data_IF_863651831516
#
_entry.id   IF_863651831516
#
_cell.length_a   1.000
_cell.length_b   1.000
_cell.length_c   1.000
_cell.angle_alpha   90.00
_cell.angle_beta   90.00
_cell.angle_gamma   90.00
#
_symmetry.space_group_name_H-M   'P 1'
#
loop_
_entity.id
_entity.type
_entity.pdbx_description
1 polymer ?
#
# COMPACT_ATOMS: atom_id res chain seq x y z
N UNK A 1 16.77 19.87 -12.02
CA UNK A 1 16.47 19.59 -10.86
C UNK A 1 15.43 18.84 -10.00
N UNK A 2 14.86 19.50 -10.15
CA UNK A 2 13.40 18.92 -9.31
C UNK A 2 12.40 18.20 -10.17
N UNK A 3 12.69 18.14 -11.60
CA UNK A 3 11.90 17.36 -12.11
C UNK A 3 13.21 15.86 -12.40
N UNK A 4 14.22 15.82 -11.89
CA UNK A 4 14.68 14.34 -12.09
C UNK A 4 14.05 13.81 -10.35
N UNK A 5 14.23 14.41 -9.55
CA UNK A 5 13.38 13.73 -8.11
C UNK A 5 12.31 13.50 -8.11
N UNK A 6 11.36 14.34 -9.13
CA UNK A 6 10.31 14.50 -9.12
C UNK A 6 9.77 12.45 -9.91
N UNK A 7 10.63 12.64 -10.79
CA UNK A 7 10.92 11.42 -11.68
C UNK A 7 11.58 9.98 -10.80
N UNK A 8 12.33 10.44 -10.29
CA UNK A 8 12.45 9.05 -9.43
C UNK A 8 11.64 8.70 -8.18
N UNK A 9 10.99 9.35 -8.07
CA UNK A 9 10.42 9.14 -6.35
C UNK A 9 8.65 8.61 -7.57
N UNK A 10 8.40 9.26 -8.67
CA UNK A 10 7.20 8.68 -9.17
C UNK A 10 7.38 7.16 -9.47
N UNK A 11 9.01 6.76 -10.25
CA UNK A 11 9.17 5.19 -10.30
C UNK A 11 9.01 4.64 -8.92
N UNK A 12 9.64 4.96 -8.18
CA UNK A 12 10.32 4.66 -6.87
C UNK A 12 8.03 4.29 -5.78
N UNK A 13 7.39 5.18 -6.27
CA UNK A 13 6.01 4.88 -6.14
C UNK A 13 5.72 3.99 -7.02
N UNK A 14 5.85 3.66 -7.83
CA UNK A 14 4.94 2.86 -9.21
C UNK A 14 5.56 1.25 -8.95
N UNK A 15 7.13 1.42 -7.92
CA UNK A 15 7.39 -0.25 -7.50
C UNK A 15 6.97 -0.45 -6.74
N UNK A 16 6.66 0.47 -5.63
CA UNK A 16 5.91 0.09 -4.36
C UNK A 16 4.46 -0.68 -4.72
N UNK A 17 3.79 0.64 -5.43
CA UNK A 17 2.56 0.14 -5.83
C UNK A 17 1.95 -0.98 -6.57
N UNK A 18 3.33 -1.66 -7.03
CA UNK A 18 3.05 -3.03 -7.54
C UNK A 18 3.00 -4.00 -7.01
N UNK A 19 4.53 -3.61 -5.90
CA UNK A 19 4.93 -4.42 -4.69
C UNK A 19 3.55 -4.57 -4.14
N UNK A 20 2.83 -3.88 -3.69
CA UNK A 20 1.54 -3.83 -2.41
C UNK A 20 0.32 -4.60 -3.36
N UNK A 21 0.39 -4.58 -4.85
CA UNK A 21 -0.83 -5.13 -5.53
C UNK A 21 -0.48 -6.40 -5.84
N UNK A 22 0.62 -6.81 -6.24
CA UNK A 22 1.48 -8.63 -6.02
C UNK A 22 1.60 -8.98 -5.08
N UNK A 23 1.38 -8.24 -3.97
CA UNK A 23 1.04 -9.20 -2.77
C UNK A 23 -0.44 -9.31 -2.05
N UNK A 24 -1.03 -8.33 -2.58
CA UNK A 24 -2.62 -8.36 -2.15
C UNK A 24 -3.12 -9.43 -3.08
N UNK A 25 -2.88 -9.71 -4.21
CA UNK A 25 -3.23 -10.71 -5.23
C UNK A 25 -3.05 -11.92 -4.83
N UNK A 26 -1.76 -12.21 -4.05
CA UNK A 26 -0.98 -13.43 -3.78
C UNK A 26 -1.79 -13.75 -3.07
N UNK A 27 -2.45 -12.86 -1.96
CA UNK A 27 -3.66 -13.10 -0.75
C UNK A 27 -4.66 -13.52 -1.10
N UNK A 28 -5.12 -12.64 -2.34
CA UNK A 28 -6.24 -13.25 -2.66
C UNK A 28 -7.10 -14.43 -3.67
N UNK A 29 -5.57 -14.97 -4.30
CA UNK A 29 -5.41 -16.13 -5.00
C UNK A 29 -5.32 -17.31 -4.52
N UNK A 30 -4.97 -17.39 -2.80
CA UNK A 30 -4.66 -18.72 -2.07
C UNK A 30 -6.33 -18.86 -1.89
N UNK A 31 -6.98 -20.18 -2.79
CA UNK A 31 -8.31 -20.21 -2.30
C UNK A 31 -8.26 -21.55 -0.99
N UNK A 32 -7.17 -21.58 -0.58
CA UNK A 32 -7.30 -23.02 0.90
C UNK A 32 -7.00 -22.19 2.31
N UNK A 33 -8.29 -21.93 2.54
CA UNK A 33 -8.33 -21.89 3.81
C UNK A 33 -9.50 -22.51 3.94
N UNK A 34 -9.36 -23.77 4.29
CA UNK A 34 -10.37 -24.87 4.68
C UNK A 34 -10.77 -24.45 6.06
N UNK A 35 -11.98 -24.74 6.21
CA UNK A 35 -12.78 -24.67 7.32
C UNK A 35 -12.50 -24.11 8.54
N UNK A 36 -11.30 -24.73 9.13
CA UNK A 36 -10.25 -25.02 10.28
C UNK A 36 -9.97 -23.31 10.86
N UNK A 37 -9.68 -22.99 9.65
CA UNK A 37 -8.93 -21.85 9.55
C UNK A 37 -9.42 -20.29 9.60
N UNK A 38 -10.95 -20.69 9.20
CA UNK A 38 -12.49 -20.09 9.52
C UNK A 38 -12.66 -19.63 10.60
N UNK A 39 -12.76 -20.91 11.24
CA UNK A 39 -12.90 -21.18 13.00
C UNK A 39 -12.55 -20.67 14.25
N UNK A 40 -10.87 -20.41 14.02
CA UNK A 40 -10.33 -19.56 14.46
C UNK A 40 -9.65 -17.80 14.30
N UNK A 41 -9.91 -17.76 13.19
CA UNK A 41 -9.83 -16.14 12.68
C UNK A 41 -10.61 -15.80 12.66
N UNK A 42 -11.51 -16.36 11.46
CA UNK A 42 -13.13 -16.05 10.75
C UNK A 42 -14.20 -15.80 11.81
N UNK A 43 -14.28 -16.43 12.87
CA UNK A 43 -15.10 -16.82 14.37
C UNK A 43 -15.37 -14.96 14.46
N UNK A 44 -14.51 -14.07 14.67
CA UNK A 44 -14.81 -12.88 14.88
C UNK A 44 -15.10 -11.65 14.35
N UNK A 45 -14.46 -11.18 12.69
CA UNK A 45 -15.06 -10.63 11.97
C UNK A 45 -14.72 -10.86 10.37
N UNK A 46 -15.59 -11.90 9.39
CA UNK A 46 -15.41 -12.18 8.20
C UNK A 46 -15.33 -11.07 7.33
N UNK A 47 -15.95 -9.97 7.40
CA UNK A 47 -16.27 -8.64 6.26
C UNK A 47 -15.23 -8.03 6.43
N UNK A 48 -14.11 -8.07 7.65
CA UNK A 48 -13.81 -6.86 7.89
C UNK A 48 -12.15 -7.41 7.11
N UNK A 49 -11.53 -8.55 6.91
CA UNK A 49 -10.88 -8.72 5.90
C UNK A 49 -10.92 -8.89 4.85
N UNK A 50 -12.17 -9.33 3.98
CA UNK A 50 -12.38 -9.71 3.01
C UNK A 50 -12.47 -7.55 2.38
N UNK A 51 -13.28 -6.50 3.37
CA UNK A 51 -12.79 -5.15 3.04
C UNK A 51 -11.78 -4.83 2.70
N UNK A 52 -10.84 -4.92 3.61
CA UNK A 52 -9.55 -4.51 3.95
C UNK A 52 -8.50 -4.90 3.01
N UNK A 53 -8.68 -6.32 2.36
CA UNK A 53 -8.12 -6.57 1.16
C UNK A 53 -8.41 -5.92 -0.35
N UNK A 54 -10.01 -5.79 -0.23
CA UNK A 54 -10.14 -4.53 -1.52
C UNK A 54 -9.95 -3.70 -1.68
N UNK A 55 -9.88 -2.94 -0.49
CA UNK A 55 -9.29 -1.69 -0.07
C UNK A 55 -6.89 -1.28 -0.36
N UNK A 56 -6.73 -3.04 0.02
CA UNK A 56 -5.20 -2.52 -0.52
C UNK A 56 -5.17 -2.61 -1.66
N UNK A 57 -6.01 -3.84 -3.04
CA UNK A 57 -6.11 -3.59 -4.47
C UNK A 57 -6.59 -2.51 -5.22
N UNK A 58 -7.27 -1.76 -4.33
CA UNK A 58 -7.53 -0.67 -5.03
C UNK A 58 -6.23 0.43 -4.43
N UNK A 59 -5.92 0.77 -3.43
CA UNK A 59 -4.57 1.45 -2.92
C UNK A 59 -3.42 0.92 -4.18
N UNK A 60 -3.03 -0.45 -4.06
CA UNK A 60 -2.00 -0.42 -5.30
C UNK A 60 -2.61 0.15 -7.00
N UNK A 61 -3.88 -0.47 -6.97
CA UNK A 61 -4.18 0.17 -8.36
C UNK A 61 -3.93 1.84 -8.49
N UNK A 62 -4.81 2.75 -7.48
CA UNK A 62 -4.51 4.10 -7.47
C UNK A 62 -3.01 4.46 -7.95
N UNK A 63 -1.85 3.78 -7.02
CA UNK A 63 -0.65 4.05 -6.68
C UNK A 63 -0.21 3.80 -8.30
N UNK A 64 -0.49 2.79 -8.71
CA UNK A 64 0.23 2.80 -10.33
C UNK A 64 -0.39 3.90 -10.90
N UNK A 65 -1.59 3.74 -10.86
CA UNK A 65 -2.30 5.18 -11.80
C UNK A 65 -1.49 6.54 -11.34
N UNK A 66 -1.56 6.89 -10.57
CA UNK A 66 -1.08 8.02 -10.06
C UNK A 66 0.78 8.17 -10.13
N UNK A 67 1.41 7.19 -10.49
CA UNK A 67 2.77 7.27 -10.95
C UNK A 67 2.91 7.25 -12.51
N UNK A 68 2.12 6.55 -12.81
CA UNK A 68 1.76 6.72 -14.42
C UNK A 68 1.55 8.12 -14.61
N UNK A 69 0.69 8.94 -14.05
CA UNK A 69 0.62 10.22 -14.51
C UNK A 69 1.32 10.83 -14.17
N UNK A 70 2.05 10.64 -13.39
CA UNK A 70 3.11 11.88 -12.78
C UNK A 70 4.12 11.91 -13.61
N UNK A 71 4.70 10.43 -14.02
CA UNK A 71 5.85 10.41 -15.38
C UNK A 71 5.32 10.85 -16.54
N UNK A 72 3.90 10.28 -16.82
CA UNK A 72 3.13 11.40 -18.63
C UNK A 72 3.36 12.95 -18.25
N UNK A 73 2.92 13.63 -16.98
CA UNK A 73 3.36 14.65 -16.99
C UNK A 73 4.39 15.40 -17.47
N UNK A 74 5.77 14.86 -16.96
CA UNK A 74 6.90 15.35 -17.27
C UNK A 74 6.91 14.94 -18.99
N UNK A 75 6.52 14.25 -19.54
CA UNK A 75 6.75 14.42 -21.19
C UNK A 75 5.72 15.02 -21.93
N UNK A 76 4.69 15.00 -21.63
CA UNK A 76 3.36 15.60 -22.01
C UNK A 76 3.04 17.20 -21.01
N UNK A 77 3.21 18.29 -21.76
CA UNK A 77 3.11 20.08 -21.69
C UNK A 77 1.12 19.99 -21.24
N UNK A 78 0.67 19.02 -21.95
CA UNK A 78 -0.79 19.08 -21.89
C UNK A 78 -1.63 18.82 -20.78
N UNK A 79 -0.52 17.93 -19.93
CA UNK A 79 -0.91 17.53 -18.31
C UNK A 79 -0.85 18.32 -17.42
N UNK A 80 -2.34 19.34 -16.98
CA UNK A 80 -1.52 20.37 -16.00
C UNK A 80 -1.23 20.04 -14.66
N UNK A 81 -0.41 20.88 -14.07
CA UNK A 81 0.40 20.00 -13.40
C UNK A 81 -0.50 20.63 -11.95
N UNK A 82 -1.62 21.16 -12.16
CA UNK A 82 -2.46 20.96 -11.02
C UNK A 82 -3.40 19.54 -10.43
N UNK A 83 -3.33 18.89 -12.09
CA UNK A 83 -3.85 17.40 -11.81
C UNK A 83 -2.94 16.76 -11.14
N UNK A 84 -1.60 16.76 -11.56
CA UNK A 84 -0.65 15.70 -10.90
C UNK A 84 -1.05 15.91 -9.11
N UNK A 85 -0.73 17.54 -8.85
CA UNK A 85 -1.05 18.02 -6.91
C UNK A 85 -2.26 17.34 -6.37
N UNK A 86 -3.71 17.64 -7.46
CA UNK A 86 -4.39 16.76 -6.71
C UNK A 86 -4.20 15.17 -6.39
N UNK A 87 -4.20 14.51 -7.53
CA UNK A 87 -3.86 12.91 -7.37
C UNK A 87 -2.10 12.80 -6.52
N UNK A 88 -1.71 13.17 -6.15
CA UNK A 88 -0.56 13.25 -4.85
C UNK A 88 -1.17 13.76 -3.47
N UNK A 89 -2.21 14.55 -3.82
CA UNK A 89 -3.08 14.91 -2.08
C UNK A 89 -3.70 13.71 -1.70
N UNK A 90 -4.58 13.73 -2.82
CA UNK A 90 -5.52 12.44 -2.89
C UNK A 90 -4.73 11.05 -2.26
N UNK A 91 -3.51 10.48 -2.95
CA UNK A 91 -2.91 9.49 -2.88
C UNK A 91 -2.45 9.74 -1.30
N UNK A 92 -1.94 10.62 -0.88
CA UNK A 92 -1.19 10.66 0.39
C UNK A 92 -2.60 10.79 1.47
N UNK A 93 -3.96 11.32 1.54
CA UNK A 93 -5.33 10.74 2.20
C UNK A 93 -5.54 9.28 1.95
N UNK A 94 -5.37 8.72 0.94
CA UNK A 94 -5.79 7.18 0.56
C UNK A 94 -4.67 6.02 1.16
N UNK A 95 -3.66 6.75 1.58
CA UNK A 95 -2.10 5.55 1.82
C UNK A 95 -2.35 5.92 3.00
N UNK A 96 -2.99 6.93 3.98
CA UNK A 96 -2.81 7.72 5.22
C UNK A 96 -3.84 6.50 5.73
N UNK A 97 -5.08 6.69 5.41
CA UNK A 97 -6.15 5.98 6.24
C UNK A 97 -5.57 4.33 5.66
N UNK A 98 -4.99 3.95 4.70
CA UNK A 98 -4.86 2.53 4.48
C UNK A 98 -3.33 2.03 5.51
N UNK A 99 -2.65 2.91 5.77
CA UNK A 99 -1.64 3.02 6.87
C UNK A 99 -2.67 2.60 8.16
N UNK A 100 -3.49 3.64 8.60
CA UNK A 100 -4.18 4.00 9.87
C UNK A 100 -4.87 2.67 9.86
N UNK A 101 -5.84 1.83 9.28
CA UNK A 101 -6.34 0.90 9.12
C UNK A 101 -5.71 -0.51 9.49
N UNK A 102 -3.98 -0.40 8.76
CA UNK A 102 -3.64 -1.48 9.40
C UNK A 102 -3.04 -1.74 10.97
N UNK A 103 -2.32 -0.29 11.37
CA UNK A 103 -2.07 -0.10 12.64
C UNK A 103 -3.16 -0.19 13.59
N UNK A 104 -4.12 -0.20 12.99
CA UNK A 104 -5.30 0.05 14.24
C UNK A 104 -5.89 -1.74 14.20
N UNK A 105 -5.20 -2.55 13.49
CA UNK A 105 -5.59 -3.95 13.15
C UNK A 105 -4.24 -4.28 13.32
N UNK A 106 -3.02 -4.05 13.82
CA UNK A 106 -1.79 -4.71 14.32
C UNK A 106 -1.99 -4.26 15.72
N UNK A 107 -2.14 -3.03 16.68
CA UNK A 107 -2.12 -3.00 17.67
C UNK A 107 -3.02 -3.97 18.50
N UNK A 108 -4.30 -4.67 17.52
CA UNK A 108 -5.47 -5.29 18.01
C UNK A 108 -5.04 -6.73 18.23
N UNK A 109 -3.84 -7.09 17.55
CA UNK A 109 -3.38 -8.22 17.32
C UNK A 109 -1.77 -8.20 17.72
N UNK A 110 -1.93 -8.18 19.24
CA UNK A 110 -0.53 -8.30 19.70
C UNK A 110 0.78 -9.66 19.14
N UNK A 111 0.02 -10.47 18.32
CA UNK A 111 0.90 -12.18 18.40
C UNK A 111 1.82 -11.21 17.27
N UNK A 112 3.08 -11.55 17.19
CA UNK A 112 4.06 -11.85 16.76
C UNK A 112 4.01 -12.97 15.25
N UNK A 113 4.63 -12.84 14.46
CA UNK A 113 4.05 -13.72 13.65
C UNK A 113 4.46 -15.19 13.70
N UNK A 114 6.05 -15.21 15.13
CA UNK A 114 6.16 -16.41 15.35
C UNK A 114 5.87 -16.85 16.00
N UNK A 115 4.91 -15.98 16.74
CA UNK A 115 3.54 -16.55 17.66
C UNK A 115 2.97 -17.35 17.42
N UNK A 116 2.12 -16.79 16.39
CA UNK A 116 1.34 -17.91 15.44
C UNK A 116 1.69 -19.24 14.76
N UNK A 117 3.01 -19.16 14.63
CA UNK A 117 3.53 -20.48 14.34
C UNK A 117 3.52 -21.49 15.68
N UNK A 118 4.11 -20.84 16.51
CA UNK A 118 4.23 -21.99 18.10
C UNK A 118 3.35 -21.78 18.56
N UNK A 119 1.57 -21.28 18.29
CA UNK A 119 0.62 -21.06 18.72
C UNK A 119 0.17 -22.02 18.28
N UNK A 120 0.38 -22.05 17.15
CA UNK A 120 -0.61 -23.49 15.79
C UNK A 120 -0.15 -24.46 16.12
N UNK A 121 1.61 -24.67 16.29
CA UNK A 121 2.06 -26.46 16.47
C UNK A 121 1.68 -26.79 17.73
N UNK A 122 1.81 -25.97 19.42
CA UNK A 122 1.28 -26.23 20.38
C UNK A 122 -0.40 -26.95 20.30
N UNK A 123 -1.03 -25.98 19.28
CA UNK A 123 -2.12 -26.41 19.67
C UNK A 123 -2.60 -27.54 18.62
N UNK A 124 -1.54 -28.70 17.72
CA UNK A 124 -1.98 -30.02 17.32
C UNK A 124 -2.11 -29.53 16.00
N UNK A 125 -2.09 -28.74 15.20
CA UNK A 125 -1.47 -28.60 14.13
C UNK A 125 -0.27 -28.96 13.41
N UNK A 126 -0.08 -29.05 12.04
CA UNK A 126 0.91 -29.92 11.71
C UNK A 126 2.23 -28.82 11.10
N UNK A 127 2.92 -29.04 11.15
CA UNK A 127 4.15 -27.77 11.37
C UNK A 127 3.67 -26.94 9.75
N UNK A 128 3.94 -27.82 8.78
CA UNK A 128 3.70 -27.28 7.29
C UNK A 128 2.55 -26.47 7.10
N UNK A 129 1.25 -26.62 8.04
CA UNK A 129 0.85 -25.51 7.93
C UNK A 129 0.67 -24.40 8.90
N UNK A 130 1.35 -24.66 10.32
CA UNK A 130 1.90 -23.60 10.67
C UNK A 130 3.19 -22.57 9.99
N UNK A 131 4.12 -22.92 9.53
CA UNK A 131 4.71 -22.59 8.55
C UNK A 131 4.38 -21.69 7.57
N UNK A 132 3.26 -22.61 6.96
CA UNK A 132 2.59 -21.62 5.62
C UNK A 132 1.73 -20.35 6.49
N UNK A 133 1.31 -20.77 7.41
CA UNK A 133 0.49 -19.12 7.88
C UNK A 133 1.23 -18.19 8.70
N UNK A 134 2.23 -19.09 9.14
CA UNK A 134 3.50 -17.50 9.71
C UNK A 134 3.80 -17.02 8.61
N UNK A 135 4.17 -17.71 6.99
CA UNK A 135 4.52 -17.00 6.00
C UNK A 135 3.82 -16.09 5.56
N UNK A 136 2.36 -16.12 5.92
CA UNK A 136 1.62 -15.28 5.23
C UNK A 136 1.19 -14.23 6.07
N UNK A 137 1.59 -14.30 7.38
CA UNK A 137 1.20 -13.20 8.70
C UNK A 137 2.40 -11.79 7.88
N UNK A 138 3.48 -12.56 7.75
CA UNK A 138 4.92 -11.94 7.55
C UNK A 138 4.40 -10.84 5.96
N UNK A 139 3.46 -11.66 5.05
CA UNK A 139 3.54 -11.10 3.65
C UNK A 139 2.64 -9.38 4.12
N UNK A 140 0.98 -10.26 4.97
CA UNK A 140 0.68 -9.12 5.32
C UNK A 140 1.08 -7.50 6.30
N UNK A 141 2.19 -7.97 6.63
CA UNK A 141 3.04 -6.77 7.51
C UNK A 141 3.52 -5.71 7.15
N UNK A 142 4.52 -6.76 5.53
CA UNK A 142 5.22 -6.34 4.69
C UNK A 142 3.84 -5.60 3.84
N UNK A 143 3.01 -5.80 3.73
CA UNK A 143 1.91 -5.09 2.95
C UNK A 143 1.46 -3.70 3.56
N UNK A 144 1.33 -3.75 4.68
CA UNK A 144 0.68 -2.68 5.54
C UNK A 144 1.73 -1.53 5.32
N UNK A 145 3.23 -1.60 5.59
CA UNK A 145 4.48 -1.28 5.92
C UNK A 145 5.00 -0.41 4.48
N UNK A 146 4.79 -1.43 3.63
CA UNK A 146 4.97 -0.77 2.35
C UNK A 146 3.72 0.08 1.64
N UNK A 147 2.46 0.12 2.08
CA UNK A 147 1.34 1.39 2.28
C UNK A 147 1.74 2.80 3.00
N UNK A 148 2.44 2.80 4.36
CA UNK A 148 2.96 3.48 4.61
C UNK A 148 4.00 4.44 3.82
N UNK A 149 4.90 3.14 3.26
CA UNK A 149 6.25 4.15 2.39
C UNK A 149 5.56 4.86 1.48
N UNK A 150 4.63 4.41 0.83
CA UNK A 150 3.58 5.50 -0.37
C UNK A 150 3.06 6.54 0.38
N UNK A 151 2.48 6.63 1.39
CA UNK A 151 1.89 7.26 2.10
C UNK A 151 3.44 8.74 2.20
N UNK A 152 4.34 8.66 3.13
CA UNK A 152 5.32 9.46 2.50
C UNK A 152 5.87 9.90 1.42
N UNK A 153 5.94 9.10 -0.09
CA UNK A 153 6.23 8.99 -1.03
C UNK A 153 5.19 10.06 -1.80
N UNK A 154 3.70 10.09 -1.39
CA UNK A 154 2.93 10.67 -2.20
C UNK A 154 2.79 11.96 -1.59
N UNK A 155 3.50 12.12 -0.06
CA UNK A 155 3.70 13.30 0.42
C UNK A 155 4.74 14.45 -0.24
N UNK A 156 5.92 13.71 -0.38
CA UNK A 156 6.79 13.89 -0.85
C UNK A 156 6.92 14.73 -2.25
N UNK A 157 5.86 14.03 -3.26
CA UNK A 157 5.37 14.15 -4.55
C UNK A 157 4.35 15.38 -4.35
N UNK A 158 3.52 15.68 -3.21
CA UNK A 158 2.86 16.75 -3.29
C UNK A 158 3.71 17.84 -3.13
N UNK A 159 4.62 18.19 -2.12
CA UNK A 159 5.48 18.70 -2.07
C UNK A 159 6.25 19.23 -3.75
N UNK A 160 6.82 18.56 -4.11
CA UNK A 160 7.77 18.83 -5.29
C UNK A 160 6.81 19.30 -5.78
N UNK A 161 5.45 18.78 -6.40
CA UNK A 161 4.79 19.32 -7.53
C UNK A 161 4.86 20.74 -7.10
N UNK A 162 4.02 20.66 -5.98
CA UNK A 162 3.74 22.43 -5.28
C UNK A 162 4.83 23.40 -5.47
N UNK A 163 6.41 23.13 -5.33
CA UNK A 163 7.19 23.76 -5.53
C UNK A 163 7.38 24.38 -7.00
N UNK A 164 7.41 22.94 -7.61
CA UNK A 164 7.54 23.15 -9.01
C UNK A 164 6.31 24.10 -9.87
N UNK A 165 5.10 24.02 -9.67
CA UNK A 165 4.29 24.80 -9.45
C UNK A 165 4.39 26.21 -9.17
N UNK A 166 5.10 26.91 -8.27
CA UNK A 166 5.10 28.04 -7.39
C UNK A 166 6.18 28.52 -8.11
N UNK A 167 7.25 28.01 -8.65
CA UNK A 167 8.82 28.34 -9.36
C UNK A 167 8.37 28.51 -10.74
N UNK A 168 7.14 28.24 -11.58
CA UNK A 168 6.64 28.43 -12.96
C UNK A 168 5.62 29.82 -13.29
N UNK A 169 4.70 30.15 -12.16
CA UNK A 169 4.26 31.11 -11.87
C UNK A 169 4.85 32.30 -11.45
N UNK A 170 6.30 32.43 -10.86
CA UNK A 170 6.95 33.55 -10.75
C UNK A 170 7.92 33.50 -12.29
N UNK A 171 8.31 32.75 -12.53
CA UNK A 171 9.15 32.59 -14.13
C UNK A 171 7.94 33.58 -14.51
N UNK A 172 6.78 33.51 -15.21
CA UNK A 172 5.53 34.32 -16.28
C UNK A 172 5.11 35.54 -15.19
N UNK A 173 6.13 36.42 -14.74
CA UNK A 173 5.41 37.72 -14.22
C UNK A 173 6.88 38.66 -14.51
N UNK A 174 7.42 37.97 -15.36
CA UNK A 174 9.02 38.49 -15.83
C UNK A 174 9.21 38.74 -17.02
#
# INVERSE_FOLDING_TARGET
MLSAIILALSVLQLLIAIAVLGLSISIARKPTYDTVSRLSYARWKPWYFNTTLRYFIFLGVYGIISAIVNIISMFFTAVSSLITLVMNIMGAMLFLAGGIVWAVSTKRWRLSCTDVTLALESSGFSGPFAEKTGTSCRRCIVDGALVYALFALSVGLAVCSFLHHRNLTHSARF
#
